data_IF_988254991969
#
_entry.id   IF_988254991969
#
_cell.length_a   1.000
_cell.length_b   1.000
_cell.length_c   1.000
_cell.angle_alpha   90.00
_cell.angle_beta   90.00
_cell.angle_gamma   90.00
#
_symmetry.space_group_name_H-M   'P 1'
#
loop_
_entity.id
_entity.type
_entity.pdbx_description
1 polymer ?
#
# COMPACT_ATOMS: atom_id res chain seq x y z
N UNK A 1 12.95 -9.70 -11.25
CA UNK A 1 12.43 -9.79 -9.99
C UNK A 1 11.72 -10.86 -10.01
N UNK A 2 11.91 -11.76 -9.00
CA UNK A 2 10.63 -12.98 -9.02
C UNK A 2 9.27 -12.02 -8.52
N UNK A 3 8.20 -12.29 -9.34
CA UNK A 3 7.04 -11.68 -8.48
C UNK A 3 6.97 -12.13 -7.25
N UNK A 4 6.96 -13.16 -6.77
CA UNK A 4 7.04 -14.02 -5.18
C UNK A 4 7.99 -12.49 -4.13
N UNK A 5 8.99 -12.20 -4.45
CA UNK A 5 9.96 -11.68 -4.21
C UNK A 5 9.30 -10.14 -3.31
N UNK A 6 9.22 -9.72 -4.86
CA UNK A 6 8.17 -8.47 -4.69
C UNK A 6 7.20 -8.44 -4.05
N UNK A 7 6.18 -9.37 -3.98
CA UNK A 7 5.22 -9.20 -3.24
C UNK A 7 5.37 -9.58 -1.99
N UNK A 8 6.48 -10.32 -1.46
CA UNK A 8 6.95 -10.71 0.19
C UNK A 8 7.05 -9.35 0.38
N UNK A 9 8.32 -8.50 -0.47
CA UNK A 9 8.78 -7.31 0.22
C UNK A 9 7.76 -6.16 0.15
N UNK A 10 6.84 -5.99 -0.13
CA UNK A 10 5.89 -5.41 -0.45
C UNK A 10 5.02 -5.41 1.15
N UNK A 11 4.48 -6.63 1.05
CA UNK A 11 4.08 -7.40 2.21
C UNK A 11 4.44 -6.78 3.80
N UNK A 12 6.04 -7.07 3.50
CA UNK A 12 7.09 -6.33 4.82
C UNK A 12 6.65 -4.94 5.02
N UNK A 13 6.81 -4.33 4.14
CA UNK A 13 6.80 -3.04 4.22
C UNK A 13 5.72 -2.16 4.63
N UNK A 14 4.66 -2.65 3.81
CA UNK A 14 3.31 -1.99 4.51
C UNK A 14 2.62 -2.76 5.98
N UNK A 15 3.12 -3.94 6.30
CA UNK A 15 2.96 -4.84 7.79
C UNK A 15 3.68 -4.01 8.76
N UNK A 16 4.78 -3.63 8.46
CA UNK A 16 5.98 -2.68 9.29
C UNK A 16 4.97 -1.68 9.65
N UNK A 17 4.73 -0.96 8.39
CA UNK A 17 3.94 0.42 8.45
C UNK A 17 2.93 0.50 9.79
N UNK A 18 1.42 -0.55 9.13
CA UNK A 18 0.51 -0.97 10.21
C UNK A 18 0.79 -1.21 11.72
N UNK A 19 1.74 -2.33 11.74
CA UNK A 19 2.53 -2.49 13.00
C UNK A 19 3.17 -1.48 14.18
N UNK A 20 3.60 -0.50 13.43
CA UNK A 20 3.68 0.48 14.10
C UNK A 20 3.06 1.51 14.92
N UNK A 21 1.44 1.47 14.74
CA UNK A 21 0.09 2.03 15.05
C UNK A 21 0.02 0.60 16.41
N UNK A 22 0.74 -0.24 16.37
CA UNK A 22 0.25 -1.55 18.01
C UNK A 22 -1.47 -2.19 18.03
N UNK A 23 -1.76 -2.91 16.43
CA UNK A 23 -2.99 -3.14 16.75
C UNK A 23 -3.25 -3.93 17.31
N UNK A 24 -4.35 -4.69 17.68
CA UNK A 24 -4.27 -5.96 18.45
C UNK A 24 -5.13 -7.14 17.38
N UNK A 25 -4.92 -6.69 16.13
CA UNK A 25 -5.44 -7.48 15.09
C UNK A 25 -4.98 -6.93 13.65
N UNK A 26 -3.95 -7.42 12.61
CA UNK A 26 -3.88 -7.03 11.42
C UNK A 26 -4.31 -8.51 10.35
N UNK A 27 -4.65 -8.36 9.40
CA UNK A 27 -5.22 -8.98 8.29
C UNK A 27 -5.27 -8.65 6.72
N UNK A 28 -4.00 -9.94 6.13
CA UNK A 28 -3.13 -9.63 5.10
C UNK A 28 -4.53 -10.00 4.23
N UNK A 29 -4.71 -10.03 3.00
CA UNK A 29 -5.51 -10.72 1.81
C UNK A 29 -4.71 -10.83 0.28
N UNK A 30 -4.13 -11.86 -0.22
CA UNK A 30 -3.31 -11.60 -1.18
C UNK A 30 -4.79 -12.02 -2.51
N UNK A 31 -4.99 -11.50 -3.41
CA UNK A 31 -5.40 -12.09 -4.78
C UNK A 31 -4.62 -11.98 -5.75
N UNK A 32 -4.19 -12.86 -6.30
CA UNK A 32 -3.29 -12.93 -7.80
C UNK A 32 -4.25 -13.68 -9.08
N UNK A 33 -4.01 -12.29 -9.71
CA UNK A 33 -4.46 -13.03 -10.91
C UNK A 33 -3.21 -13.18 -12.06
N UNK A 34 -3.92 -12.92 -13.20
CA UNK A 34 -2.86 -13.52 -14.69
C UNK A 34 -2.21 -12.55 -15.07
N UNK A 35 -2.20 -11.36 -14.92
CA UNK A 35 -1.56 -9.91 -15.13
C UNK A 35 -1.39 -9.07 -14.10
N UNK A 36 -1.78 -8.99 -12.77
CA UNK A 36 -1.95 -8.40 -11.52
C UNK A 36 -2.30 -8.77 -9.90
N UNK A 37 -2.25 -8.25 -8.95
CA UNK A 37 -2.59 -8.87 -8.00
C UNK A 37 -3.13 -7.59 -6.98
N UNK A 38 -4.23 -8.13 -6.08
CA UNK A 38 -4.75 -7.31 -5.36
C UNK A 38 -4.34 -7.56 -3.84
N UNK A 39 -3.66 -6.99 -3.05
CA UNK A 39 -3.60 -7.10 -1.51
C UNK A 39 -3.99 -5.95 -0.92
N UNK A 40 -5.14 -6.57 -0.19
CA UNK A 40 -5.44 -5.98 1.14
C UNK A 40 -5.32 -5.75 2.31
N UNK A 41 -5.18 -4.92 3.18
CA UNK A 41 -4.82 -4.75 4.36
C UNK A 41 -5.51 -4.17 5.61
N UNK A 42 -5.87 -4.75 6.34
CA UNK A 42 -6.85 -4.83 7.38
C UNK A 42 -5.95 -4.34 8.93
N UNK A 43 -6.03 -3.35 9.57
CA UNK A 43 -6.25 -3.70 11.23
C UNK A 43 -7.47 -2.86 11.84
N UNK A 44 -7.12 -3.04 13.13
CA UNK A 44 -8.57 -2.47 14.29
C UNK A 44 -8.17 -0.95 14.51
N UNK A 45 -7.36 -0.54 13.70
CA UNK A 45 -7.10 1.38 14.63
C UNK A 45 -7.54 2.51 13.35
N UNK A 46 -8.76 2.62 13.85
CA UNK A 46 -9.16 3.98 13.59
C UNK A 46 -7.69 5.10 13.01
N UNK A 47 -7.62 5.78 12.13
CA UNK A 47 -6.81 6.75 11.87
C UNK A 47 -8.32 7.79 11.59
N UNK A 48 -7.46 9.56 12.14
CA UNK A 48 -8.26 10.30 11.14
C UNK A 48 -7.99 10.93 9.73
N UNK A 49 -8.69 11.51 9.81
CA UNK A 49 -8.87 11.94 8.04
C UNK A 49 -7.91 12.57 7.59
N UNK A 50 -7.08 13.40 8.08
CA UNK A 50 -5.76 13.89 8.05
C UNK A 50 -4.92 12.76 8.04
N UNK A 51 -5.03 11.89 8.54
CA UNK A 51 -3.89 10.44 8.43
C UNK A 51 -4.33 9.94 7.82
N UNK A 52 -5.71 8.86 7.31
CA UNK A 52 -5.73 8.88 5.95
C UNK A 52 -5.68 9.65 4.90
N UNK A 53 -5.94 10.81 4.69
CA UNK A 53 -5.44 11.37 3.47
C UNK A 53 -3.96 11.40 3.39
N UNK A 54 -3.24 11.69 3.93
CA UNK A 54 -1.36 11.68 3.78
C UNK A 54 -1.08 10.01 3.43
N UNK A 55 -2.08 9.44 4.13
CA UNK A 55 -1.33 7.78 3.58
C UNK A 55 -1.48 7.79 2.02
N UNK A 56 -3.02 8.46 2.33
CA UNK A 56 -3.76 7.76 0.61
C UNK A 56 -2.94 8.90 -0.19
N UNK A 57 -2.87 9.82 -0.16
CA UNK A 57 -1.77 10.86 -0.87
C UNK A 57 -0.25 10.60 -1.51
N UNK A 58 0.54 9.68 -0.41
CA UNK A 58 1.86 8.83 -0.46
C UNK A 58 1.63 7.34 -1.37
N UNK A 59 0.69 7.15 -1.00
CA UNK A 59 0.50 6.38 -1.65
C UNK A 59 -0.15 6.11 -3.29
N UNK A 60 -0.35 6.92 -3.56
CA UNK A 60 -0.73 7.21 -4.93
C UNK A 60 -0.09 8.94 -5.42
N UNK A 61 1.57 8.82 -5.54
CA UNK A 61 2.24 9.58 -5.91
C UNK A 61 1.72 10.41 -7.00
N UNK A 62 1.51 11.55 -7.02
CA UNK A 62 1.30 12.67 -8.85
C UNK A 62 2.46 12.35 -9.80
N UNK A 63 3.41 12.13 -9.14
CA UNK A 63 4.56 12.48 -9.76
C UNK A 63 5.63 11.13 -9.87
N UNK A 64 6.54 11.22 -11.69
CA UNK A 64 6.88 10.07 -11.76
C UNK A 64 8.20 9.74 -10.92
N UNK A 65 8.30 8.83 -10.41
CA UNK A 65 9.23 8.23 -9.67
C UNK A 65 10.73 8.97 -9.81
N UNK A 66 11.29 9.50 -8.63
CA UNK A 66 12.54 10.10 -9.02
C UNK A 66 13.75 9.16 -9.62
N UNK A 67 14.85 9.34 -10.18
CA UNK A 67 15.55 8.51 -10.59
C UNK A 67 16.68 7.72 -9.80
N UNK A 68 16.55 8.60 -8.51
CA UNK A 68 17.22 8.46 -7.48
C UNK A 68 16.41 7.75 -6.48
N UNK A 69 15.34 6.61 -6.10
CA UNK A 69 14.47 6.25 -5.78
C UNK A 69 15.48 4.79 -4.98
N UNK A 70 16.27 4.64 -6.09
CA UNK A 70 17.82 3.52 -5.11
C UNK A 70 18.19 4.10 -3.99
N UNK A 71 18.47 5.58 -4.32
CA UNK A 71 19.26 5.91 -2.99
C UNK A 71 18.21 6.53 -1.95
N UNK A 72 16.75 6.49 -1.76
CA UNK A 72 16.01 6.36 -0.91
C UNK A 72 16.06 4.75 -0.14
N UNK A 73 15.97 4.13 -0.71
CA UNK A 73 16.19 2.99 -0.39
C UNK A 73 17.19 2.56 0.51
N UNK A 74 18.54 2.75 0.07
CA UNK A 74 19.87 2.83 0.92
C UNK A 74 19.63 3.27 2.29
N UNK A 75 19.09 4.12 2.10
CA UNK A 75 19.27 6.02 3.75
C UNK A 75 18.11 4.62 4.74
N UNK A 76 17.40 4.23 4.07
CA UNK A 76 15.65 3.22 4.56
C UNK A 76 16.23 2.70 5.83
N UNK A 77 17.41 2.74 6.28
CA UNK A 77 18.44 2.14 7.25
C UNK A 77 17.73 2.67 8.57
N UNK A 78 17.61 3.93 8.81
CA UNK A 78 17.88 4.67 10.27
C UNK A 78 16.47 5.79 10.65
N UNK A 79 16.32 6.81 9.28
CA UNK A 79 15.70 8.03 9.71
C UNK A 79 14.83 8.71 8.60
N UNK A 80 14.28 7.42 7.93
CA UNK A 80 12.90 7.75 6.76
C UNK A 80 11.95 8.10 7.59
N UNK A 81 11.08 9.41 7.36
CA UNK A 81 9.86 9.31 7.75
C UNK A 81 8.35 8.62 6.70
N UNK A 82 7.69 7.77 7.56
CA UNK A 82 6.70 7.02 6.69
C UNK A 82 6.22 7.38 5.26
N UNK A 83 6.40 8.68 5.16
CA UNK A 83 5.50 9.67 4.07
C UNK A 83 6.47 9.12 3.11
N UNK A 84 7.86 8.55 3.05
CA UNK A 84 8.70 8.53 2.20
C UNK A 84 8.54 7.41 1.18
N UNK A 85 8.47 6.23 2.62
CA UNK A 85 8.30 4.32 2.64
C UNK A 85 7.31 4.13 2.05
N UNK A 86 5.98 5.11 1.94
CA UNK A 86 4.53 4.71 1.38
C UNK A 86 4.56 5.28 0.15
N UNK A 87 5.51 6.39 -0.55
CA UNK A 87 5.93 7.33 -1.87
C UNK A 87 6.75 6.09 -2.19
N UNK A 88 7.78 5.24 -2.20
CA UNK A 88 8.15 4.05 -2.51
C UNK A 88 7.28 3.18 -2.73
N UNK A 89 6.60 2.62 -2.02
CA UNK A 89 5.24 1.36 -2.42
C UNK A 89 4.41 2.10 -3.34
N UNK A 90 3.77 3.31 -3.74
CA UNK A 90 3.08 3.72 -4.11
C UNK A 90 3.37 4.17 -5.61
N UNK A 91 4.66 3.97 -6.00
CA UNK A 91 5.60 3.99 -7.26
C UNK A 91 5.76 2.65 -8.15
N UNK A 92 5.48 2.10 -6.95
CA UNK A 92 5.46 0.20 -7.49
C UNK A 92 3.85 -0.34 -7.49
N UNK A 93 3.45 0.39 -7.53
CA UNK A 93 1.34 -0.08 -7.34
C UNK A 93 0.84 0.23 -8.24
N UNK A 94 -0.28 0.06 -8.83
CA UNK A 94 -0.87 1.08 -9.95
C UNK A 94 -2.17 1.95 -9.29
N UNK A 95 -2.56 1.72 -7.98
CA UNK A 95 -3.12 2.33 -7.22
C UNK A 95 -3.69 1.84 -5.87
N UNK A 96 -3.73 2.71 -4.88
CA UNK A 96 -4.28 2.14 -3.83
C UNK A 96 -5.91 3.19 -2.71
N UNK A 97 -6.50 2.22 -2.17
CA UNK A 97 -7.13 3.35 -1.41
C UNK A 97 -7.26 3.26 0.06
N UNK A 98 -7.48 4.17 0.83
CA UNK A 98 -7.16 3.81 2.43
C UNK A 98 -8.62 4.44 2.56
N UNK A 99 -8.69 4.00 3.97
CA UNK A 99 -10.31 3.77 4.00
C UNK A 99 -10.30 3.88 5.90
N UNK A 100 -10.82 3.83 6.38
CA UNK A 100 -11.74 3.50 7.84
C UNK A 100 -12.49 2.67 7.29
N UNK A 101 -12.82 1.24 8.00
CA UNK A 101 -13.87 0.63 8.01
C UNK A 101 -14.40 0.31 9.40
N UNK A 102 -15.47 -0.16 9.64
CA UNK A 102 -16.31 -0.44 10.94
C UNK A 102 -15.05 -0.62 11.94
N UNK A 103 -14.60 -1.21 11.94
CA UNK A 103 -13.76 -2.00 13.12
C UNK A 103 -12.17 -1.22 12.67
N UNK A 104 -11.50 -0.48 12.24
CA UNK A 104 -10.34 0.07 11.76
C UNK A 104 -9.94 0.77 10.42
N UNK A 105 -8.23 0.63 10.28
CA UNK A 105 -8.52 1.44 8.56
C UNK A 105 -8.49 -0.29 8.01
N UNK A 106 -8.69 0.16 6.43
CA UNK A 106 -8.67 -0.97 5.39
C UNK A 106 -7.21 0.18 4.17
N UNK A 107 -6.14 -0.75 4.19
CA UNK A 107 -5.66 -0.62 2.48
C UNK A 107 -5.70 -1.80 1.71
N UNK A 108 -6.03 -1.51 0.16
CA UNK A 108 -6.03 -2.31 -0.85
C UNK A 108 -4.80 -1.25 -1.84
N UNK A 109 -4.35 -2.28 -2.00
CA UNK A 109 -3.15 -2.02 -3.08
C UNK A 109 -3.23 -3.12 -4.34
N UNK A 110 -3.23 -2.20 -5.87
CA UNK A 110 -3.38 -3.09 -7.17
C UNK A 110 -2.23 -3.09 -7.95
N UNK A 111 -2.22 -3.92 -8.13
CA UNK A 111 -0.81 -4.48 -9.01
C UNK A 111 -1.14 -4.87 -10.40
N UNK A 112 -0.27 -4.60 -11.29
CA UNK A 112 -0.73 -5.41 -12.06
C UNK A 112 0.22 -4.59 -13.80
N UNK A 113 0.31 -5.20 -14.96
CA UNK A 113 0.36 -4.36 -16.21
C UNK A 113 -0.19 -3.18 -16.42
N UNK A 114 -0.07 -2.43 -17.49
CA UNK A 114 -0.41 -1.58 -17.62
C UNK A 114 -1.95 -1.31 -18.31
N UNK A 115 -2.31 -2.27 -18.44
CA UNK A 115 -4.07 -2.78 -18.87
C UNK A 115 -4.33 -3.13 -17.91
N UNK A 116 -3.95 -3.16 -16.48
CA UNK A 116 -4.58 -3.13 -14.98
C UNK A 116 -6.04 -2.34 -14.86
N UNK A 117 -7.22 -3.07 -15.13
CA UNK A 117 -8.19 -2.68 -14.65
C UNK A 117 -8.74 -2.78 -13.28
N UNK A 118 -8.59 -1.80 -12.03
CA UNK A 118 -9.49 -1.62 -11.35
C UNK A 118 -10.67 -2.29 -10.99
N UNK A 119 -11.32 -1.98 -11.27
CA UNK A 119 -13.08 -2.42 -11.88
C UNK A 119 -13.52 -3.78 -11.89
N UNK A 120 -12.10 -4.56 -12.26
CA UNK A 120 -12.51 -6.02 -12.49
C UNK A 120 -12.11 -6.57 -11.56
N UNK A 121 -11.50 -6.14 -10.14
CA UNK A 121 -11.54 -6.44 -8.89
C UNK A 121 -12.61 -5.41 -7.96
N UNK A 122 -14.16 -6.96 -7.48
CA UNK A 122 -14.96 -6.81 -6.97
C UNK A 122 -14.48 -4.93 -6.05
N UNK A 123 -14.75 -4.15 -6.19
CA UNK A 123 -15.29 -2.68 -5.76
C UNK A 123 -16.44 -2.82 -5.14
N UNK A 124 -16.70 -3.00 -4.00
CA UNK A 124 -18.36 -2.87 -3.03
C UNK A 124 -17.98 -1.23 -3.55
N UNK A 125 -18.83 -0.52 -4.24
CA UNK A 125 -19.35 0.70 -4.59
C UNK A 125 -19.88 1.14 -3.18
N UNK A 126 -19.46 1.64 -2.16
CA UNK A 126 -20.09 2.35 -1.02
C UNK A 126 -21.44 2.95 -1.67
N UNK A 127 -22.64 2.72 -1.31
CA UNK A 127 -23.69 3.31 -2.07
C UNK A 127 -24.19 4.13 -1.20
#
# INVERSE_FOLDING_TARGET
MKRKEFLNRLIGEVSNFLLEGNPLRMVISLHQEEDGAHLSFFDDRKRSEEDLKRIREALNPKHTRPELAEYYGMMAGHDTSWDARLKLIGWQIKHATVRNSDSGVQIDLWLGSDAFNPDQFTIEKDS
#
